data_IF_448874211729
#
_entry.id   IF_448874211729
#
_cell.length_a   1.000
_cell.length_b   1.000
_cell.length_c   1.000
_cell.angle_alpha   90.00
_cell.angle_beta   90.00
_cell.angle_gamma   90.00
#
_symmetry.space_group_name_H-M   'P 1'
#
loop_
_entity.id
_entity.type
_entity.pdbx_description
1 polymer ?
#
# COMPACT_ATOMS: atom_id res chain seq x y z
N UNK A 1 -4.81 -5.16 15.30
CA UNK A 1 -4.34 -5.98 13.95
C UNK A 1 -3.02 -5.93 14.15
N UNK A 2 -2.71 -7.41 14.04
CA UNK A 2 -1.40 -8.02 13.93
C UNK A 2 -0.60 -9.10 12.66
N UNK A 3 0.24 -8.22 13.00
CA UNK A 3 1.14 -8.75 11.33
C UNK A 3 1.05 -8.21 10.50
N UNK A 4 0.55 -6.75 10.31
CA UNK A 4 -0.12 -6.29 9.07
C UNK A 4 1.22 -6.16 8.15
N UNK A 5 0.86 -6.31 7.20
CA UNK A 5 1.57 -6.54 6.05
C UNK A 5 0.55 -5.49 4.35
N UNK A 6 1.36 -4.53 4.09
CA UNK A 6 1.06 -4.07 2.65
C UNK A 6 2.16 -4.53 1.71
N UNK A 7 1.37 -5.21 0.80
CA UNK A 7 1.54 -5.61 -0.87
C UNK A 7 0.98 -4.50 -1.64
N UNK A 8 2.11 -4.06 -2.34
CA UNK A 8 1.77 -2.57 -3.61
C UNK A 8 2.37 -3.68 -5.15
N UNK A 9 1.73 -3.35 -6.21
CA UNK A 9 1.89 -3.80 -7.45
C UNK A 9 1.69 -2.05 -8.61
N UNK A 10 2.40 -2.33 -9.28
CA UNK A 10 2.52 -1.00 -10.69
C UNK A 10 2.50 -1.67 -11.82
N UNK A 11 2.11 -1.17 -12.96
CA UNK A 11 2.07 -1.11 -14.07
C UNK A 11 3.77 -1.44 -14.53
N UNK A 12 4.19 -2.35 -15.35
CA UNK A 12 5.35 -2.84 -16.26
C UNK A 12 6.71 -1.65 -16.43
N UNK A 13 5.69 -0.45 -16.88
CA UNK A 13 6.54 0.23 -17.21
C UNK A 13 6.88 1.46 -16.13
N UNK A 14 6.31 1.30 -14.73
CA UNK A 14 6.71 2.25 -13.78
C UNK A 14 7.87 1.19 -12.83
N UNK A 15 8.38 1.61 -11.93
CA UNK A 15 9.61 1.06 -10.84
C UNK A 15 9.15 1.32 -9.57
N UNK A 16 8.70 0.41 -8.43
CA UNK A 16 8.14 0.31 -6.88
C UNK A 16 9.48 0.25 -6.59
N UNK A 17 9.80 1.40 -4.85
CA UNK A 17 10.09 1.07 -4.44
C UNK A 17 9.21 0.83 -2.59
N UNK A 18 9.32 0.15 -2.06
CA UNK A 18 8.51 0.31 -0.56
C UNK A 18 9.52 0.03 0.42
N UNK A 19 9.52 1.35 1.19
CA UNK A 19 10.24 1.58 2.51
C UNK A 19 9.52 0.57 3.61
N UNK A 20 10.52 0.28 4.66
CA UNK A 20 9.88 -0.53 5.81
C UNK A 20 8.89 0.18 6.40
N UNK A 21 7.29 -0.43 6.88
CA UNK A 21 6.42 0.23 7.26
C UNK A 21 6.96 0.85 8.91
N UNK A 22 6.60 1.43 10.19
CA UNK A 22 6.41 2.17 10.88
C UNK A 22 6.62 1.22 11.89
N UNK A 23 5.60 0.43 11.86
CA UNK A 23 5.03 -0.66 12.66
C UNK A 23 4.32 -2.07 11.64
N UNK A 24 4.37 -3.02 12.30
CA UNK A 24 3.51 -4.09 11.79
C UNK A 24 2.15 -4.85 12.33
N UNK A 25 1.67 -3.50 13.75
CA UNK A 25 0.84 -3.57 14.72
C UNK A 25 -0.32 -2.70 15.07
N UNK A 26 -1.23 -2.72 15.16
CA UNK A 26 -2.39 -1.69 15.17
C UNK A 26 -3.31 -1.90 16.47
N UNK A 27 -2.88 -1.30 17.42
CA UNK A 27 -3.53 -2.10 18.90
C UNK A 27 -5.03 -1.60 18.87
N UNK A 28 -6.15 -2.47 19.63
CA UNK A 28 -7.43 -2.23 19.22
C UNK A 28 -7.97 -0.77 19.93
N UNK A 29 -8.88 -0.13 19.67
CA UNK A 29 -9.60 1.02 19.98
C UNK A 29 -8.20 2.04 19.45
N UNK A 30 -7.38 1.96 19.64
CA UNK A 30 -6.31 3.05 19.01
C UNK A 30 -6.54 4.02 17.74
N UNK A 31 -6.13 5.47 18.22
CA UNK A 31 -6.13 6.21 16.86
C UNK A 31 -4.82 6.14 15.81
N UNK A 32 -3.98 5.31 16.28
CA UNK A 32 -2.72 5.09 16.07
C UNK A 32 -3.06 4.24 14.41
N UNK A 33 -1.99 4.75 13.56
CA UNK A 33 -1.67 4.37 12.17
C UNK A 33 -0.16 3.62 11.95
N UNK A 34 0.17 3.29 11.30
CA UNK A 34 0.97 2.33 10.55
C UNK A 34 1.17 2.77 9.41
N UNK A 35 2.53 3.74 8.83
CA UNK A 35 2.69 4.15 7.71
C UNK A 35 3.76 3.59 7.05
N UNK A 36 4.13 3.56 6.09
CA UNK A 36 5.35 3.17 4.81
C UNK A 36 5.21 3.80 3.45
N UNK A 37 6.62 4.60 3.54
CA UNK A 37 6.89 4.83 2.17
C UNK A 37 7.12 4.35 0.96
N UNK A 38 6.04 4.64 0.27
CA UNK A 38 6.68 4.21 -1.44
C UNK A 38 6.56 4.72 -2.27
N UNK A 39 7.54 4.65 -3.14
CA UNK A 39 8.56 6.08 -4.15
C UNK A 39 7.92 4.83 -5.13
N UNK A 40 6.89 5.50 -6.16
CA UNK A 40 6.96 5.20 -7.74
C UNK A 40 7.39 5.88 -8.87
N UNK A 41 8.53 5.46 -9.20
CA UNK A 41 9.42 6.05 -10.47
C UNK A 41 7.96 6.13 -11.55
N UNK A 42 7.46 7.18 -12.16
CA UNK A 42 6.85 7.45 -13.40
C UNK A 42 7.90 8.30 -14.69
N UNK A 43 8.75 7.77 -15.63
CA UNK A 43 9.45 8.41 -16.28
C UNK A 43 8.50 8.71 -17.33
N UNK A 44 7.55 7.88 -17.97
CA UNK A 44 6.48 8.24 -19.22
C UNK A 44 5.57 8.96 -19.07
N UNK A 45 5.37 9.47 -17.77
CA UNK A 45 4.36 10.39 -16.97
C UNK A 45 3.04 9.85 -17.81
N UNK A 46 3.15 8.08 -17.75
CA UNK A 46 1.56 7.70 -18.07
C UNK A 46 0.37 7.60 -16.26
N UNK A 47 -0.94 7.69 -16.85
CA UNK A 47 -1.58 7.27 -15.80
C UNK A 47 -0.83 6.28 -14.86
N UNK A 48 -1.24 6.24 -13.54
CA UNK A 48 -0.93 5.66 -12.34
C UNK A 48 -2.15 4.87 -11.79
N UNK A 49 -1.49 3.81 -11.48
CA UNK A 49 -2.87 2.69 -11.14
C UNK A 49 -1.52 1.80 -10.45
N UNK A 50 -2.25 1.55 -8.99
CA UNK A 50 -1.76 0.78 -7.95
C UNK A 50 -2.40 -0.59 -7.88
N UNK A 51 -2.47 -1.48 -7.74
CA UNK A 51 -2.83 -2.59 -7.09
C UNK A 51 -2.58 -3.00 -5.75
N UNK A 52 -3.60 -3.26 -4.96
CA UNK A 52 -2.95 -2.95 -3.33
C UNK A 52 -3.35 -4.44 -2.50
N UNK A 53 -2.82 -5.11 -1.68
CA UNK A 53 -3.51 -6.17 -0.61
C UNK A 53 -2.52 -5.67 0.33
N UNK A 54 -3.41 -5.95 1.41
CA UNK A 54 -3.00 -5.76 2.84
C UNK A 54 -3.51 -7.16 3.81
N UNK A 55 -2.81 -7.97 4.91
CA UNK A 55 -2.49 -9.15 4.96
C UNK A 55 -2.64 -8.80 6.79
N UNK A 56 -3.46 -9.24 7.90
CA UNK A 56 -3.31 -8.78 9.30
C UNK A 56 -4.30 -10.32 9.67
N UNK A 57 -3.71 -10.06 11.08
CA UNK A 57 -4.59 -11.11 12.04
C UNK A 57 -5.49 -10.12 13.14
N UNK A 58 -6.84 -10.51 12.89
CA UNK A 58 -7.62 -9.79 13.86
C UNK A 58 -8.62 -10.84 14.51
N UNK A 59 -8.47 -10.61 15.50
CA UNK A 59 -9.24 -11.50 16.69
C UNK A 59 -9.15 -13.01 16.34
N UNK A 60 -7.55 -13.48 15.80
CA UNK A 60 -6.84 -14.71 15.69
C UNK A 60 -7.47 -15.19 14.41
N UNK A 61 -8.09 -14.33 13.44
CA UNK A 61 -8.42 -14.75 12.07
C UNK A 61 -7.35 -13.88 10.81
N UNK A 62 -7.19 -14.76 10.11
CA UNK A 62 -6.41 -13.69 9.07
C UNK A 62 -6.87 -13.31 7.97
N UNK A 63 -7.36 -12.01 8.05
CA UNK A 63 -8.00 -10.90 7.17
C UNK A 63 -7.02 -10.76 5.94
N UNK A 64 -7.50 -10.75 4.82
CA UNK A 64 -6.84 -10.57 3.64
C UNK A 64 -7.97 -9.28 2.85
N UNK A 65 -7.37 -8.27 2.53
CA UNK A 65 -8.17 -6.76 1.48
C UNK A 65 -7.28 -6.46 0.71
N UNK A 66 -7.84 -6.51 -0.48
CA UNK A 66 -7.31 -6.25 -1.73
C UNK A 66 -8.06 -5.20 -2.73
N UNK A 67 -7.18 -4.77 -3.73
CA UNK A 67 -8.14 -3.71 -4.14
C UNK A 67 -7.45 -2.66 -5.77
N UNK A 68 -7.63 -2.47 -6.69
CA UNK A 68 -7.16 -1.26 -7.30
C UNK A 68 -7.47 0.09 -7.14
N UNK A 69 -6.64 0.81 -7.35
CA UNK A 69 -6.73 2.42 -7.13
C UNK A 69 -5.63 3.25 -8.54
N UNK A 70 -6.95 3.83 -8.82
CA UNK A 70 -6.53 4.79 -9.98
C UNK A 70 -6.67 5.97 -10.27
N UNK A 71 -7.02 6.94 -8.66
CA UNK A 71 -7.54 7.72 -8.29
C UNK A 71 -6.50 9.23 -8.89
N UNK A 72 -5.15 8.58 -9.05
CA UNK A 72 -4.21 9.45 -8.84
C UNK A 72 -4.08 10.91 -9.69
N UNK A 73 -4.02 11.97 -9.26
CA UNK A 73 -3.90 12.87 -10.17
C UNK A 73 -3.20 12.99 -11.42
N UNK A 74 -3.39 13.48 -12.20
CA UNK A 74 -2.90 13.33 -13.85
C UNK A 74 -1.66 13.90 -13.76
N UNK A 75 -0.78 13.35 -14.33
CA UNK A 75 0.50 14.36 -14.41
C UNK A 75 0.68 15.45 -15.27
N UNK A 76 1.02 16.70 -14.77
CA UNK A 76 1.19 17.97 -15.61
C UNK A 76 1.35 16.99 -17.17
N UNK A 77 0.66 18.24 -17.71
CA UNK A 77 1.34 17.79 -19.72
C UNK A 77 2.41 18.55 -20.40
#
# INVERSE_FOLDING_TARGET
>A
MLGLELKIAVPKSMKLIMETQSSDTIPPQSTNAVTQLIHIKNENKSDIRVRYQVNYIQNGVTMEQSGEFAGFPKPPA
#
